data_IF_763077694466
#
_entry.id   IF_763077694466
#
_cell.length_a   1.000
_cell.length_b   1.000
_cell.length_c   1.000
_cell.angle_alpha   90.00
_cell.angle_beta   90.00
_cell.angle_gamma   90.00
#
_symmetry.space_group_name_H-M   'P 1'
#
loop_
_entity.id
_entity.type
_entity.pdbx_description
1 polymer ?
#
# COMPACT_ATOMS: atom_id res chain seq x y z
N UNK A 1 -49.76 -17.73 6.01
CA UNK A 1 -49.06 -16.91 6.27
C UNK A 1 -47.41 -17.47 6.39
N UNK A 2 -46.77 -16.28 5.41
CA UNK A 2 -45.12 -16.17 4.94
C UNK A 2 -44.58 -17.90 5.22
N UNK A 3 -44.52 -18.26 3.59
CA UNK A 3 -43.25 -19.25 2.94
C UNK A 3 -42.45 -18.05 3.07
N UNK A 4 -40.85 -18.07 3.94
CA UNK A 4 -40.14 -16.98 3.86
C UNK A 4 -38.87 -18.02 2.93
N UNK A 5 -38.28 -17.52 1.56
CA UNK A 5 -37.95 -17.47 0.76
C UNK A 5 -36.24 -17.45 1.19
N UNK A 6 -35.47 -18.18 1.69
CA UNK A 6 -34.03 -18.54 1.58
C UNK A 6 -33.42 -18.04 0.46
N UNK A 7 -33.04 -16.86 0.64
CA UNK A 7 -32.52 -15.93 -0.24
C UNK A 7 -30.72 -16.33 -0.35
N UNK A 8 -30.67 -17.42 -0.83
CA UNK A 8 -28.93 -17.96 -0.82
C UNK A 8 -28.42 -16.65 -1.42
N UNK A 9 -28.20 -16.33 -0.23
CA UNK A 9 -26.39 -14.98 -0.79
C UNK A 9 -25.34 -15.80 -1.72
N UNK A 10 -25.69 -16.28 -3.33
CA UNK A 10 -24.94 -16.54 -3.74
C UNK A 10 -23.62 -15.68 -4.64
N UNK A 11 -22.75 -15.13 -3.29
CA UNK A 11 -21.45 -15.10 -3.58
C UNK A 11 -20.39 -15.19 -4.53
N UNK A 12 -21.01 -15.02 -5.81
CA UNK A 12 -20.59 -15.69 -7.46
C UNK A 12 -19.31 -14.35 -6.71
N UNK A 13 -18.09 -15.35 -6.44
CA UNK A 13 -16.74 -14.44 -6.65
C UNK A 13 -16.37 -14.09 -8.58
N UNK A 14 -17.28 -12.20 -7.86
CA UNK A 14 -17.17 -12.05 -9.71
C UNK A 14 -15.91 -11.71 -10.33
N UNK A 15 -16.00 -12.46 -11.86
CA UNK A 15 -14.17 -12.58 -11.64
C UNK A 15 -13.89 -11.14 -12.25
N UNK A 16 -12.81 -10.57 -11.60
CA UNK A 16 -11.93 -9.88 -12.31
C UNK A 16 -12.30 -9.47 -13.65
N UNK A 17 -12.69 -8.28 -13.59
CA UNK A 17 -12.83 -7.38 -14.74
C UNK A 17 -12.00 -7.48 -15.93
N UNK A 18 -12.10 -7.14 -17.15
CA UNK A 18 -10.27 -6.92 -17.70
C UNK A 18 -9.93 -5.92 -17.56
N UNK A 19 -10.56 -4.50 -17.05
CA UNK A 19 -9.83 -3.32 -16.67
C UNK A 19 -9.46 -3.36 -15.78
N UNK A 20 -9.52 -4.63 -14.60
CA UNK A 20 -8.85 -4.98 -13.30
C UNK A 20 -7.88 -5.49 -13.35
N UNK A 21 -7.43 -6.44 -14.33
CA UNK A 21 -6.55 -7.48 -14.96
C UNK A 21 -5.34 -6.30 -15.23
N UNK A 22 -5.89 -5.46 -16.32
CA UNK A 22 -5.01 -4.69 -16.87
C UNK A 22 -4.49 -3.56 -16.07
N UNK A 23 -5.37 -3.39 -14.78
CA UNK A 23 -4.22 -1.99 -13.66
C UNK A 23 -3.45 -2.53 -12.85
N UNK A 24 -3.63 -4.24 -12.47
CA UNK A 24 -2.77 -5.23 -11.67
C UNK A 24 -1.09 -5.00 -12.47
N UNK A 25 -1.69 -6.07 -13.75
CA UNK A 25 -0.57 -5.99 -14.92
C UNK A 25 0.46 -4.32 -14.81
N UNK A 26 -0.71 -3.56 -14.87
CA UNK A 26 0.08 -1.82 -15.48
C UNK A 26 1.10 -1.75 -14.15
N UNK A 27 0.48 -1.79 -13.17
CA UNK A 27 1.22 -1.52 -11.83
C UNK A 27 2.11 -2.58 -11.65
N UNK A 28 2.07 -3.72 -12.10
CA UNK A 28 3.47 -5.01 -11.86
C UNK A 28 4.34 -4.96 -12.84
N UNK A 29 4.21 -4.02 -14.16
CA UNK A 29 4.97 -3.71 -14.79
C UNK A 29 5.68 -2.82 -14.52
N UNK A 30 4.91 -1.43 -14.23
CA UNK A 30 6.01 0.03 -14.19
C UNK A 30 6.48 -0.39 -12.51
N UNK A 31 6.64 -1.00 -11.51
CA UNK A 31 7.37 -1.42 -10.33
C UNK A 31 8.50 -1.95 -10.75
N UNK A 32 8.32 -2.84 -11.95
CA UNK A 32 9.18 -4.25 -12.33
C UNK A 32 10.34 -3.08 -13.28
N UNK A 33 9.94 -2.34 -14.37
CA UNK A 33 10.58 -0.87 -15.10
C UNK A 33 11.48 0.01 -14.39
N UNK A 34 10.69 0.45 -13.09
CA UNK A 34 11.22 1.28 -11.98
C UNK A 34 12.71 0.49 -11.28
N UNK A 35 12.18 -0.91 -10.48
CA UNK A 35 13.14 -1.35 -9.65
C UNK A 35 14.47 -1.60 -10.77
N UNK A 36 14.29 -2.03 -12.22
CA UNK A 36 15.13 -2.46 -13.14
C UNK A 36 16.07 -0.96 -13.37
N UNK A 37 15.64 0.30 -13.36
CA UNK A 37 16.07 1.35 -13.79
C UNK A 37 17.00 2.22 -12.25
N UNK A 38 16.48 1.46 -11.25
CA UNK A 38 17.22 1.85 -9.90
C UNK A 38 18.20 1.20 -9.61
N UNK A 39 18.18 -0.62 -10.10
CA UNK A 39 19.53 -1.56 -10.10
C UNK A 39 20.31 -0.70 -11.21
N UNK A 40 20.13 -0.46 -12.68
CA UNK A 40 21.20 0.02 -13.56
C UNK A 40 21.44 1.58 -13.32
N UNK A 41 21.25 2.21 -11.70
CA UNK A 41 21.74 3.88 -12.03
C UNK A 41 20.78 4.51 -12.92
N UNK A 42 20.04 4.26 -13.74
CA UNK A 42 19.39 5.01 -14.81
C UNK A 42 18.83 6.48 -14.03
N UNK A 43 18.11 5.75 -13.42
CA UNK A 43 17.18 6.74 -12.46
C UNK A 43 17.93 7.27 -11.02
N UNK A 44 17.86 8.96 -11.05
CA UNK A 44 18.87 9.61 -9.63
C UNK A 44 17.60 8.93 -8.57
N UNK A 45 18.77 8.26 -7.90
CA UNK A 45 17.98 7.83 -6.37
C UNK A 45 16.92 9.55 -5.75
N UNK A 46 17.39 10.52 -5.73
CA UNK A 46 16.30 11.57 -5.83
C UNK A 46 14.61 10.92 -5.71
N UNK A 47 15.03 11.32 -7.46
CA UNK A 47 13.46 10.85 -8.14
C UNK A 47 12.81 10.09 -7.93
N UNK A 48 13.31 8.75 -7.40
CA UNK A 48 13.21 7.38 -7.51
C UNK A 48 12.13 7.02 -6.50
N UNK A 49 12.33 7.73 -5.32
CA UNK A 49 11.29 7.85 -4.00
C UNK A 49 10.09 8.29 -3.88
N UNK A 50 9.79 9.28 -5.26
CA UNK A 50 8.51 9.49 -5.33
C UNK A 50 7.88 8.77 -6.52
N UNK A 51 8.50 8.43 -7.30
CA UNK A 51 8.17 7.32 -8.27
C UNK A 51 7.43 6.09 -7.23
N UNK A 52 8.55 5.36 -6.47
CA UNK A 52 7.96 4.64 -5.81
C UNK A 52 6.60 5.01 -4.64
N UNK A 53 6.61 5.97 -4.44
CA UNK A 53 5.46 6.13 -3.80
C UNK A 53 3.69 6.42 -4.26
N UNK A 54 4.01 6.52 -5.87
CA UNK A 54 2.69 6.32 -6.50
C UNK A 54 2.21 4.40 -6.28
N UNK A 55 3.36 3.45 -6.20
CA UNK A 55 2.50 2.45 -6.38
C UNK A 55 2.36 1.93 -5.37
N UNK A 56 2.62 2.63 -4.13
CA UNK A 56 2.17 2.22 -2.67
C UNK A 56 1.17 2.97 -2.30
N UNK A 57 0.74 3.83 -2.93
CA UNK A 57 -1.00 4.64 -2.91
C UNK A 57 -1.90 3.10 -3.69
N UNK A 58 -1.50 2.66 -4.35
CA UNK A 58 -2.20 1.31 -4.81
C UNK A 58 -2.58 0.17 -4.17
N UNK A 59 -1.92 -0.11 -2.57
CA UNK A 59 -2.05 -1.31 -2.03
C UNK A 59 -3.46 -0.32 -0.79
N UNK A 60 -2.86 0.74 -0.66
CA UNK A 60 -3.52 1.44 0.19
C UNK A 60 -4.89 1.92 0.14
N UNK A 61 -5.17 2.25 -1.16
CA UNK A 61 -6.59 2.37 -1.38
C UNK A 61 -7.38 1.25 -1.90
N UNK A 62 -6.65 0.44 -2.24
CA UNK A 62 -7.06 -0.96 -2.21
C UNK A 62 -7.74 -1.45 -0.95
N UNK A 63 -7.28 -1.57 0.04
CA UNK A 63 -7.56 -2.02 1.46
C UNK A 63 -8.34 -1.27 1.92
N UNK A 64 -8.51 0.07 1.73
CA UNK A 64 -9.58 0.75 1.69
C UNK A 64 -11.14 0.44 1.27
N UNK A 65 -11.30 0.60 -0.24
CA UNK A 65 -12.04 0.23 -0.80
C UNK A 65 -12.81 -0.74 -0.33
N UNK A 66 -11.91 -2.29 -0.02
CA UNK A 66 -12.19 -3.29 0.38
C UNK A 66 -12.75 -3.35 2.07
N UNK A 67 -12.59 -1.84 2.68
CA UNK A 67 -12.79 -2.30 4.40
C UNK A 67 -14.22 -1.25 3.97
N UNK A 68 -14.48 -0.62 2.73
CA UNK A 68 -16.06 0.33 2.60
C UNK A 68 -16.81 -0.90 2.59
N UNK A 69 -16.49 -1.59 1.62
CA UNK A 69 -17.42 -2.40 0.69
C UNK A 69 -17.66 -3.96 1.65
N UNK A 70 -16.51 -4.18 2.82
CA UNK A 70 -17.10 -5.40 4.01
C UNK A 70 -18.21 -4.53 4.95
N UNK A 71 -19.53 -5.60 5.17
CA UNK A 71 -20.86 -5.11 6.07
C UNK A 71 -20.40 -4.95 7.36
N UNK A 72 -19.26 -6.03 7.40
CA UNK A 72 -18.88 -6.71 8.54
C UNK A 72 -17.46 -6.03 9.38
N UNK A 73 -17.01 -5.10 8.86
CA UNK A 73 -16.12 -4.15 9.31
C UNK A 73 -14.54 -4.75 9.73
N UNK A 74 -13.98 -5.46 8.97
CA UNK A 74 -12.63 -5.45 8.93
C UNK A 74 -11.48 -4.75 9.35
N UNK A 75 -11.45 -4.35 10.30
CA UNK A 75 -9.97 -3.63 10.81
C UNK A 75 -8.78 -3.80 10.39
N UNK A 76 -8.69 -4.90 9.80
CA UNK A 76 -7.49 -5.20 9.71
C UNK A 76 -6.69 -4.86 7.90
N UNK A 77 -8.12 -4.48 7.08
CA UNK A 77 -8.15 -3.85 5.99
C UNK A 77 -7.77 -2.30 6.11
N UNK A 78 -8.54 -1.60 7.46
CA UNK A 78 -8.15 -0.36 7.61
C UNK A 78 -6.28 -0.17 8.43
N UNK A 79 -5.99 -0.72 8.89
CA UNK A 79 -4.76 -1.02 9.58
C UNK A 79 -3.64 -1.44 8.34
N UNK A 80 -3.91 -1.87 7.39
CA UNK A 80 -3.16 -2.47 6.22
C UNK A 80 -2.86 -1.42 5.55
N UNK A 81 -4.15 -0.74 5.04
CA UNK A 81 -4.27 0.76 4.41
C UNK A 81 -3.57 1.64 4.97
N UNK A 82 -3.57 1.98 6.30
CA UNK A 82 -2.95 3.18 7.11
C UNK A 82 -1.18 2.72 6.97
N UNK A 83 -1.23 1.38 7.02
CA UNK A 83 0.36 1.31 6.80
C UNK A 83 0.79 1.37 5.45
N UNK A 84 0.23 1.16 4.74
CA UNK A 84 0.71 1.37 2.68
C UNK A 84 0.76 3.34 2.85
N UNK A 85 -0.26 3.49 3.22
CA UNK A 85 -0.15 5.07 3.69
C UNK A 85 1.18 5.64 4.22
N UNK A 86 1.29 5.21 5.68
CA UNK A 86 2.49 5.63 5.71
C UNK A 86 3.54 4.98 5.37
N UNK A 87 4.06 4.45 4.38
CA UNK A 87 5.24 3.95 3.54
C UNK A 87 4.93 4.92 2.66
N UNK A 88 4.29 5.77 1.49
CA UNK A 88 4.39 6.46 1.18
C UNK A 88 4.27 7.72 1.73
N UNK A 89 4.16 7.90 3.34
CA UNK A 89 4.60 9.43 3.91
C UNK A 89 6.12 9.12 3.86
N UNK A 90 6.79 8.18 4.69
CA UNK A 90 7.90 7.75 4.36
C UNK A 90 9.04 8.28 3.35
N UNK A 91 8.36 7.89 2.15
CA UNK A 91 8.92 8.11 1.15
C UNK A 91 8.98 9.47 0.67
N UNK A 92 7.62 9.86 0.68
CA UNK A 92 7.51 11.63 0.40
C UNK A 92 8.59 12.66 1.49
N UNK A 93 8.36 11.73 2.57
CA UNK A 93 9.07 12.49 3.74
C UNK A 93 11.06 12.82 3.17
N UNK A 94 11.37 11.09 2.77
CA UNK A 94 12.55 11.32 2.84
C UNK A 94 13.01 11.72 1.22
N UNK A 95 11.87 12.40 0.48
CA UNK A 95 12.27 12.60 -0.91
C UNK A 95 12.31 14.49 -0.25
N UNK A 96 11.69 15.11 0.34
CA UNK A 96 11.67 16.33 0.67
C UNK A 96 13.00 16.92 1.72
N UNK A 97 13.41 15.74 2.44
CA UNK A 97 14.61 15.70 2.72
C UNK A 97 15.49 15.98 1.88
N UNK A 98 16.08 15.13 1.13
CA UNK A 98 16.49 15.32 -0.13
C UNK A 98 16.65 16.07 -0.47
N UNK A 99 15.69 16.64 -1.21
CA UNK A 99 15.04 17.83 -2.05
C UNK A 99 16.04 19.57 -1.23
N UNK A 100 15.95 19.50 0.04
CA UNK A 100 16.39 20.53 1.10
C UNK A 100 17.36 20.25 1.20
N UNK A 101 18.15 19.22 1.35
CA UNK A 101 19.50 19.33 1.83
C UNK A 101 20.31 19.07 0.22
N UNK A 102 19.77 18.79 -1.16
CA UNK A 102 20.64 19.50 -2.02
C UNK A 102 20.46 21.06 -2.52
N UNK A 103 19.49 21.30 -2.28
CA UNK A 103 19.06 22.96 -2.29
C UNK A 103 20.31 23.61 -1.29
N UNK A 104 20.80 22.95 -0.55
CA UNK A 104 21.90 23.46 0.24
C UNK A 104 23.23 22.69 0.21
N UNK A 105 23.68 22.12 -1.08
CA UNK A 105 24.78 22.27 -1.72
C UNK A 105 25.35 21.01 -0.80
N UNK A 106 24.24 20.17 0.39
CA UNK A 106 24.85 18.83 0.60
C UNK A 106 24.79 17.64 -0.07
N UNK A 107 25.85 16.91 0.06
CA UNK A 107 25.97 15.76 -0.91
C UNK A 107 25.26 14.41 -0.44
N UNK A 108 24.74 14.27 -1.45
CA UNK A 108 23.88 12.31 -0.68
C UNK A 108 24.37 11.67 -0.16
N UNK A 109 25.48 11.33 0.25
CA UNK A 109 26.25 10.42 0.91
C UNK A 109 25.89 10.81 2.22
N UNK A 110 26.36 12.18 2.79
CA UNK A 110 25.91 12.77 3.62
C UNK A 110 24.96 12.48 4.40
N UNK A 111 24.04 12.58 3.81
CA UNK A 111 22.25 12.45 3.93
C UNK A 111 22.06 11.41 4.87
N UNK A 112 21.87 11.19 6.21
CA UNK A 112 21.46 10.12 7.20
C UNK A 112 20.13 10.36 7.14
N UNK A 113 19.18 8.94 6.99
CA UNK A 113 17.85 8.85 7.36
C UNK A 113 17.38 9.95 8.92
N UNK A 114 16.48 10.32 8.49
CA UNK A 114 15.86 11.40 9.34
C UNK A 114 15.15 10.25 10.64
N UNK A 115 15.02 10.79 11.80
CA UNK A 115 13.81 9.73 12.86
C UNK A 115 12.47 9.58 12.58
N UNK A 116 12.16 10.53 11.41
CA UNK A 116 10.94 11.20 11.16
C UNK A 116 10.57 9.78 10.49
N UNK A 117 11.85 9.62 9.15
CA UNK A 117 11.25 8.65 7.95
C UNK A 117 11.53 6.62 8.87
N UNK A 118 12.30 6.81 9.80
CA UNK A 118 12.18 5.87 10.73
C UNK A 118 11.24 5.84 11.51
N UNK A 119 10.79 6.48 11.85
CA UNK A 119 9.05 6.49 12.43
C UNK A 119 7.77 5.78 12.06
N UNK A 120 8.07 6.19 10.63
CA UNK A 120 6.79 6.01 9.92
C UNK A 120 6.90 4.49 9.29
N UNK A 121 8.79 4.49 8.54
CA UNK A 121 9.05 2.98 8.47
C UNK A 121 8.53 1.61 9.26
N UNK A 122 8.51 2.40 10.50
CA UNK A 122 8.46 1.26 11.97
C UNK A 122 7.28 1.02 11.81
N UNK A 123 6.28 2.51 12.00
CA UNK A 123 4.75 2.31 11.97
C UNK A 123 3.82 1.66 10.99
N UNK A 124 4.57 1.89 9.57
CA UNK A 124 3.97 1.07 8.17
C UNK A 124 4.24 -0.34 8.51
N UNK A 125 5.24 -1.29 8.99
CA UNK A 125 5.12 -2.09 8.95
C UNK A 125 4.24 -3.04 9.92
N UNK A 126 4.42 -2.02 11.06
CA UNK A 126 3.13 -2.48 12.08
C UNK A 126 1.89 -2.58 11.99
N UNK A 127 1.51 -1.40 11.03
CA UNK A 127 0.28 -1.53 10.24
C UNK A 127 -0.11 -2.82 9.18
N UNK A 128 1.02 -3.43 8.08
CA UNK A 128 0.60 -3.83 7.57
C UNK A 128 0.93 -5.43 7.87
N UNK A 129 2.00 -5.62 8.53
CA UNK A 129 1.63 -6.54 9.07
C UNK A 129 0.72 -7.21 10.34
N UNK A 130 0.58 -6.13 11.36
CA UNK A 130 -0.51 -6.12 11.95
C UNK A 130 -2.31 -5.97 11.59
N UNK A 131 -2.28 -5.29 10.17
CA UNK A 131 -3.53 -5.34 10.02
C UNK A 131 -3.47 -6.53 9.17
N UNK A 132 -2.33 -7.32 8.56
CA UNK A 132 -2.55 -8.55 7.68
C UNK A 132 -3.22 -9.80 8.98
N UNK A 133 -2.39 -9.59 10.18
CA UNK A 133 -2.89 -10.60 11.15
C UNK A 133 -4.25 -10.39 11.64
N UNK A 134 -4.93 -9.33 12.00
CA UNK A 134 -6.20 -8.78 12.53
C UNK A 134 -7.29 -9.29 11.45
N UNK A 135 -6.65 -9.25 9.90
CA UNK A 135 -7.89 -9.69 8.93
C UNK A 135 -7.49 -11.14 8.83
N UNK A 136 -6.68 -11.66 8.58
CA UNK A 136 -6.81 -13.48 8.95
C UNK A 136 -7.55 -13.74 10.04
N UNK A 137 -7.76 -13.22 11.43
CA UNK A 137 -7.97 -13.83 12.27
C UNK A 137 -9.85 -13.59 11.98
N UNK A 138 -10.41 -12.48 11.51
CA UNK A 138 -11.69 -11.57 11.27
C UNK A 138 -12.41 -13.14 10.58
N UNK A 139 -11.48 -13.49 9.60
CA UNK A 139 -12.19 -14.18 8.18
C UNK A 139 -11.96 -15.50 8.49
N UNK A 140 -10.93 -16.01 9.54
CA UNK A 140 -11.17 -17.27 10.29
C UNK A 140 -12.57 -17.27 11.14
N UNK A 141 -12.31 -16.87 12.09
CA UNK A 141 -14.03 -16.73 12.76
C UNK A 141 -15.12 -15.88 11.88
N UNK A 142 -15.16 -15.43 11.17
CA UNK A 142 -16.03 -15.45 10.09
C UNK A 142 -16.73 -17.05 9.61
N UNK A 143 -16.00 -17.13 9.41
CA UNK A 143 -16.28 -19.05 8.43
C UNK A 143 -16.36 -20.09 9.41
N UNK A 144 -16.29 -19.79 10.87
CA UNK A 144 -16.47 -21.28 11.94
C UNK A 144 -18.13 -21.06 12.32
#
# INVERSE_FOLDING_TARGET
MYSGSSTSSNSSAQAPGLAQILSIVGVLFYTLVLGFALLTNRLPAERSYLLIALPCLVPAVWYLIGFLKNEGGDIGLVASSLGWFLVTLALLTKHLNIQAALGRGIKLEQISDTPSVWLFALLAIAGIVGGAVLSTRYWMAKSV
#
